data_IF_940775372878
#
_entry.id   IF_940775372878
#
_cell.length_a   1.000
_cell.length_b   1.000
_cell.length_c   1.000
_cell.angle_alpha   90.00
_cell.angle_beta   90.00
_cell.angle_gamma   90.00
#
_symmetry.space_group_name_H-M   'P 1'
#
loop_
_entity.id
_entity.type
_entity.pdbx_description
1 polymer ?
#
# COMPACT_ATOMS: atom_id res chain seq x y z
N UNK A 1 39.70 -18.62 -36.30
CA UNK A 1 38.54 -19.53 -35.67
C UNK A 1 38.33 -18.64 -34.57
N UNK A 2 37.52 -17.77 -34.71
CA UNK A 2 36.97 -16.38 -34.45
C UNK A 2 35.40 -16.74 -33.37
N UNK A 3 35.83 -16.63 -32.00
CA UNK A 3 34.21 -17.05 -31.19
C UNK A 3 33.27 -16.08 -31.52
N UNK A 4 32.08 -16.46 -31.33
CA UNK A 4 31.05 -15.55 -31.84
C UNK A 4 31.16 -14.76 -30.29
N UNK A 5 30.85 -13.10 -30.17
CA UNK A 5 30.82 -12.63 -29.36
C UNK A 5 29.36 -12.78 -28.37
N UNK A 6 29.11 -13.93 -27.58
CA UNK A 6 27.76 -13.61 -26.73
C UNK A 6 27.18 -12.47 -26.76
N UNK A 7 26.08 -12.06 -27.09
CA UNK A 7 25.09 -11.23 -27.40
C UNK A 7 24.29 -10.84 -25.81
N UNK A 8 25.09 -10.00 -25.05
CA UNK A 8 24.61 -9.80 -24.21
C UNK A 8 23.07 -9.03 -24.00
N UNK A 9 22.04 -9.46 -24.14
CA UNK A 9 20.37 -9.18 -24.33
C UNK A 9 20.35 -9.00 -22.86
N UNK A 10 19.87 -7.07 -23.40
CA UNK A 10 19.95 -6.34 -22.65
C UNK A 10 18.61 -6.51 -21.64
N UNK A 11 18.97 -6.80 -20.51
CA UNK A 11 17.41 -7.22 -19.76
C UNK A 11 16.66 -5.84 -19.72
N UNK A 12 15.08 -6.01 -19.78
CA UNK A 12 14.46 -5.17 -19.96
C UNK A 12 13.80 -4.23 -18.61
N UNK A 13 14.14 -2.82 -18.60
CA UNK A 13 13.94 -2.16 -17.41
C UNK A 13 13.07 -2.95 -16.55
N UNK A 14 13.06 -3.07 -15.12
CA UNK A 14 12.03 -3.46 -13.90
C UNK A 14 11.46 -2.70 -14.38
N UNK A 15 10.27 -3.48 -13.80
CA UNK A 15 8.62 -2.11 -13.59
C UNK A 15 9.05 -1.72 -11.94
N UNK A 16 9.53 -2.92 -11.78
CA UNK A 16 9.30 -2.87 -10.02
C UNK A 16 10.02 -1.80 -9.56
N UNK A 17 10.00 -0.85 -8.36
CA UNK A 17 10.77 0.08 -7.83
C UNK A 17 10.85 0.66 -6.64
N UNK A 18 11.32 1.23 -5.96
CA UNK A 18 11.82 1.92 -4.80
C UNK A 18 10.35 3.20 -4.77
N UNK A 19 9.42 3.84 -3.97
CA UNK A 19 9.08 4.80 -3.50
C UNK A 19 9.24 5.84 -2.56
N UNK A 20 9.70 7.11 -2.45
CA UNK A 20 9.83 7.69 -1.06
C UNK A 20 9.46 8.78 -0.90
N UNK A 21 8.75 8.89 -0.01
CA UNK A 21 8.17 10.57 0.35
C UNK A 21 7.58 10.65 2.23
N UNK A 22 6.41 11.17 1.38
CA UNK A 22 5.54 11.77 3.12
C UNK A 22 4.33 11.21 3.16
N UNK A 23 4.06 10.66 3.84
CA UNK A 23 3.02 10.39 4.58
C UNK A 23 2.69 11.35 5.55
N UNK A 24 1.00 12.28 5.33
CA UNK A 24 0.50 13.08 6.48
C UNK A 24 -1.18 12.58 6.71
N UNK A 25 -1.38 12.64 8.26
CA UNK A 25 -2.63 12.48 8.74
C UNK A 25 -3.10 13.76 8.99
N UNK A 26 -4.54 14.17 9.00
CA UNK A 26 -4.79 15.62 9.59
C UNK A 26 -6.55 14.86 10.27
N UNK A 27 -6.46 14.87 11.20
CA UNK A 27 -7.71 15.08 11.93
C UNK A 27 -8.26 16.48 12.12
N UNK A 28 -9.64 16.41 11.89
CA UNK A 28 -10.28 18.03 11.83
C UNK A 28 -11.19 18.19 12.89
N UNK A 29 -11.97 16.86 13.09
CA UNK A 29 -12.95 17.00 14.04
C UNK A 29 -13.13 15.82 14.36
N UNK A 30 -13.17 15.59 16.42
CA UNK A 30 -14.39 16.80 16.50
C UNK A 30 -12.72 17.44 17.56
N UNK A 31 -11.44 16.92 17.49
CA UNK A 31 -10.41 17.60 18.08
C UNK A 31 -9.43 17.44 17.12
N UNK A 32 -8.62 18.73 16.29
CA UNK A 32 -7.68 18.85 15.42
C UNK A 32 -6.27 18.31 16.07
N UNK A 33 -5.82 17.52 15.21
CA UNK A 33 -4.66 16.44 15.44
C UNK A 33 -4.00 16.79 13.95
N UNK A 34 -2.49 16.48 13.73
CA UNK A 34 -2.22 16.49 12.52
C UNK A 34 -0.23 15.88 12.55
N UNK A 35 0.05 15.29 11.70
CA UNK A 35 1.04 14.76 12.09
C UNK A 35 1.45 13.98 10.56
N UNK A 36 2.94 13.93 10.53
CA UNK A 36 3.72 13.70 9.34
C UNK A 36 5.28 13.02 9.57
N UNK A 37 5.18 11.53 8.09
CA UNK A 37 6.59 10.98 8.68
C UNK A 37 7.00 11.14 7.31
N UNK A 38 8.62 10.87 6.70
CA UNK A 38 8.86 10.15 5.92
C UNK A 38 8.68 8.48 5.69
N UNK A 39 8.77 8.19 4.82
CA UNK A 39 8.77 6.79 4.58
C UNK A 39 9.02 6.25 3.06
N UNK A 40 9.24 4.88 2.97
CA UNK A 40 9.42 4.58 1.64
C UNK A 40 8.52 2.96 1.72
N UNK A 41 8.42 3.22 0.38
CA UNK A 41 7.62 1.89 0.20
C UNK A 41 7.94 1.01 -0.86
N UNK A 42 8.46 -0.28 -0.95
CA UNK A 42 8.31 -1.28 -2.38
C UNK A 42 7.17 -0.90 -3.58
N UNK A 43 7.85 -0.70 -4.61
CA UNK A 43 6.84 -1.14 -5.69
C UNK A 43 7.07 -2.56 -6.65
N UNK A 44 6.58 -3.27 -6.26
CA UNK A 44 6.78 -4.98 -6.83
C UNK A 44 5.78 -5.53 -8.11
N UNK A 45 5.81 -5.09 -9.18
CA UNK A 45 5.69 -6.30 -10.28
C UNK A 45 5.74 -7.56 -9.46
N UNK A 46 4.41 -8.21 -9.44
CA UNK A 46 4.41 -9.68 -8.79
C UNK A 46 5.08 -10.74 -9.80
N UNK A 47 5.34 -10.37 -10.99
CA UNK A 47 6.21 -11.68 -11.67
C UNK A 47 7.67 -11.32 -11.64
N UNK A 48 7.41 -10.73 -11.14
CA UNK A 48 9.45 -9.97 -11.35
C UNK A 48 9.66 -10.40 -9.32
N UNK A 49 9.00 -10.68 -8.56
CA UNK A 49 9.40 -10.97 -7.44
C UNK A 49 10.03 -11.90 -6.71
N UNK A 50 10.48 -12.93 -7.67
CA UNK A 50 11.17 -14.28 -7.58
C UNK A 50 12.49 -13.35 -7.86
N UNK A 51 12.80 -12.81 -8.95
CA UNK A 51 14.12 -12.14 -9.50
C UNK A 51 14.70 -10.68 -8.85
N UNK A 52 13.70 -10.10 -8.27
CA UNK A 52 14.21 -8.95 -7.74
C UNK A 52 15.19 -8.59 -7.04
N UNK A 53 15.09 -9.89 -5.87
CA UNK A 53 15.88 -9.92 -4.72
C UNK A 53 16.93 -11.12 -4.81
N UNK A 54 16.78 -11.64 -6.36
CA UNK A 54 18.01 -13.18 -5.99
C UNK A 54 19.07 -12.45 -5.59
N UNK A 55 19.57 -11.55 -6.56
CA UNK A 55 21.18 -11.41 -6.09
C UNK A 55 21.48 -10.30 -4.74
N UNK A 56 20.45 -9.99 -3.35
CA UNK A 56 20.88 -8.77 -2.73
C UNK A 56 20.42 -10.02 -1.10
N UNK A 57 21.76 -9.74 -0.70
CA UNK A 57 21.89 -10.40 0.37
C UNK A 57 21.08 -10.29 1.80
N UNK A 58 20.59 -8.94 1.90
CA UNK A 58 20.34 -8.35 3.01
C UNK A 58 18.42 -8.54 2.42
N UNK A 59 17.86 -8.64 1.44
CA UNK A 59 16.70 -8.39 1.00
C UNK A 59 16.48 -10.22 0.52
N UNK A 60 14.98 -10.78 0.70
CA UNK A 60 14.53 -12.07 0.16
C UNK A 60 12.84 -12.29 -0.34
N UNK A 61 13.25 -13.12 -1.22
CA UNK A 61 11.71 -13.96 -1.13
C UNK A 61 12.02 -15.05 -0.21
N UNK A 62 10.40 -15.20 0.59
CA UNK A 62 9.99 -16.33 1.26
C UNK A 62 10.72 -16.49 2.80
N UNK A 63 12.58 -16.47 2.48
CA UNK A 63 13.59 -16.85 3.59
C UNK A 63 12.94 -15.15 4.86
N UNK A 64 13.71 -15.86 5.69
CA UNK A 64 13.79 -14.79 6.88
C UNK A 64 15.18 -14.18 5.98
N UNK A 65 15.11 -12.52 6.54
CA UNK A 65 16.08 -11.65 6.28
C UNK A 65 16.10 -10.23 6.90
N UNK A 66 16.95 -9.21 6.75
CA UNK A 66 16.58 -8.13 7.11
C UNK A 66 15.43 -7.09 7.13
N UNK A 67 15.15 -7.47 5.24
CA UNK A 67 14.14 -7.18 4.84
C UNK A 67 13.46 -8.32 3.70
N UNK A 68 12.29 -8.95 4.01
CA UNK A 68 11.42 -9.72 3.42
C UNK A 68 9.90 -9.76 2.93
N UNK A 69 10.08 -9.93 1.36
CA UNK A 69 8.61 -10.23 1.18
C UNK A 69 8.24 -11.68 1.54
N UNK A 70 7.19 -11.73 2.36
CA UNK A 70 6.24 -12.88 2.62
C UNK A 70 5.22 -12.85 2.01
N UNK A 71 5.05 -13.75 1.44
CA UNK A 71 3.32 -14.34 0.69
C UNK A 71 2.51 -14.08 2.03
N UNK A 72 2.39 -14.63 2.79
CA UNK A 72 1.58 -14.84 4.38
C UNK A 72 1.02 -13.46 4.80
N UNK A 73 1.82 -12.12 4.53
CA UNK A 73 1.69 -10.84 5.22
C UNK A 73 0.69 -10.23 4.05
N UNK A 74 0.43 -10.64 3.35
CA UNK A 74 -0.75 -10.34 1.91
C UNK A 74 -2.23 -10.89 1.86
N UNK A 75 -2.43 -9.79 1.01
CA UNK A 75 -4.02 -10.96 0.22
C UNK A 75 -4.06 -12.44 0.09
N UNK A 76 -5.37 -13.04 1.00
CA UNK A 76 -5.69 -14.32 0.64
C UNK A 76 -4.80 -15.21 1.23
N UNK A 77 -4.93 -16.26 1.12
CA UNK A 77 -4.33 -17.16 1.39
C UNK A 77 -3.10 -17.53 1.41
N UNK A 78 -1.77 -18.37 2.21
CA UNK A 78 -0.25 -18.38 1.97
C UNK A 78 0.02 -19.35 0.99
N UNK A 79 -0.84 -19.84 0.95
CA UNK A 79 -0.61 -21.01 -0.55
C UNK A 79 -0.80 -20.65 -2.05
N UNK A 80 -2.01 -19.75 -1.73
CA UNK A 80 -2.20 -19.25 -3.28
C UNK A 80 -1.63 -18.00 -3.55
N UNK A 81 -0.74 -18.15 -5.35
CA UNK A 81 -0.16 -16.88 -5.83
C UNK A 81 -0.73 -15.76 -5.16
N UNK A 82 0.50 -14.74 -4.89
CA UNK A 82 -1.02 -13.32 -4.27
C UNK A 82 -1.27 -12.67 -5.83
N UNK A 83 -0.42 -12.79 -7.02
CA UNK A 83 -1.64 -11.81 -7.90
C UNK A 83 -3.25 -12.91 -8.57
N UNK A 84 -3.02 -14.14 -8.15
CA UNK A 84 -4.19 -15.03 -8.17
C UNK A 84 -5.27 -14.37 -6.82
N UNK A 85 -4.56 -14.36 -5.63
CA UNK A 85 -5.31 -13.94 -4.98
C UNK A 85 -6.31 -12.92 -5.18
N UNK A 86 -5.39 -11.75 -5.86
CA UNK A 86 -5.71 -10.05 -6.30
C UNK A 86 -6.73 -10.96 -7.29
N UNK A 87 -6.87 -11.13 -8.42
CA UNK A 87 -7.30 -11.35 -9.37
C UNK A 87 -8.67 -11.98 -8.94
N UNK A 88 -8.97 -13.01 -8.23
CA UNK A 88 -10.24 -13.33 -7.89
C UNK A 88 -10.81 -12.86 -6.28
N UNK A 89 -10.39 -11.98 -6.00
CA UNK A 89 -10.61 -10.93 -5.08
C UNK A 89 -11.51 -9.50 -5.94
N UNK A 90 -10.88 -8.97 -6.83
CA UNK A 90 -11.26 -8.07 -7.99
C UNK A 90 -12.66 -8.94 -8.67
N UNK A 91 -12.79 -9.68 -9.21
CA UNK A 91 -13.43 -10.69 -9.90
C UNK A 91 -14.86 -10.98 -9.19
N UNK A 92 -14.25 -10.81 -8.15
CA UNK A 92 -15.96 -11.34 -7.00
C UNK A 92 -16.30 -10.03 -6.41
N UNK A 93 -15.68 -8.90 -6.43
CA UNK A 93 -16.11 -7.45 -6.07
C UNK A 93 -17.04 -7.02 -6.91
N UNK A 94 -16.36 -7.43 -8.53
CA UNK A 94 -16.79 -6.79 -9.43
C UNK A 94 -16.81 -7.44 -10.72
N UNK A 95 -16.86 -8.29 -10.80
CA UNK A 95 -16.97 -9.50 -12.20
C UNK A 95 -15.86 -9.11 -13.14
N UNK A 96 -14.69 -8.25 -12.97
CA UNK A 96 -13.70 -7.86 -13.52
C UNK A 96 -12.23 -8.79 -13.01
N UNK A 97 -11.88 -9.33 -14.08
CA UNK A 97 -10.82 -10.54 -14.01
C UNK A 97 -9.25 -9.71 -14.15
N UNK A 98 -8.54 -9.06 -13.70
CA UNK A 98 -7.67 -8.39 -14.76
C UNK A 98 -6.67 -9.18 -15.59
N UNK A 99 -6.38 -9.22 -16.29
CA UNK A 99 -4.87 -10.50 -17.39
C UNK A 99 -4.00 -9.86 -17.32
N UNK A 100 -3.85 -8.66 -17.34
CA UNK A 100 -2.41 -7.90 -17.33
C UNK A 100 -1.65 -7.87 -15.62
N UNK A 101 -0.52 -7.66 -15.85
CA UNK A 101 0.43 -7.47 -14.62
C UNK A 101 0.08 -7.29 -13.13
N UNK A 102 0.28 -7.53 -12.26
CA UNK A 102 -0.15 -6.51 -10.85
C UNK A 102 0.56 -6.32 -10.08
N UNK A 103 1.05 -4.94 -9.81
CA UNK A 103 1.87 -4.19 -9.39
C UNK A 103 1.58 -3.53 -7.72
N UNK A 104 2.28 -4.02 -6.52
CA UNK A 104 2.15 -4.10 -5.50
C UNK A 104 2.98 -3.25 -4.65
N UNK A 105 2.23 -1.64 -4.26
CA UNK A 105 2.83 -0.41 -3.45
C UNK A 105 2.42 -1.23 -1.55
N UNK A 106 3.62 -1.67 -1.38
CA UNK A 106 3.69 -2.01 0.08
C UNK A 106 5.05 -1.80 1.23
N UNK A 107 4.34 -2.09 1.75
CA UNK A 107 5.89 -2.14 3.19
C UNK A 107 5.96 -3.38 2.84
N UNK A 108 7.78 -3.99 3.22
CA UNK A 108 7.99 -5.29 3.49
C UNK A 108 7.97 -5.69 4.96
N UNK A 109 8.24 -7.18 5.10
CA UNK A 109 9.37 -7.12 6.91
C UNK A 109 9.99 -6.53 6.96
N UNK A 110 10.51 -6.15 7.59
CA UNK A 110 11.76 -5.29 8.46
C UNK A 110 12.38 -5.94 9.63
N UNK A 111 12.96 -6.67 9.65
CA UNK A 111 13.95 -6.87 11.05
C UNK A 111 12.83 -8.21 11.20
N UNK A 112 12.41 -9.23 10.63
CA UNK A 112 11.34 -9.76 11.20
C UNK A 112 9.69 -9.08 11.70
N UNK A 113 9.85 -8.12 11.53
CA UNK A 113 8.82 -7.30 12.16
C UNK A 113 7.92 -6.80 10.82
N UNK A 114 6.73 -6.94 10.56
CA UNK A 114 5.71 -6.32 9.76
C UNK A 114 4.70 -5.40 10.37
N UNK A 115 4.56 -4.00 9.95
CA UNK A 115 3.83 -3.14 9.93
C UNK A 115 3.35 -2.43 8.57
N UNK A 116 2.03 -3.30 8.21
CA UNK A 116 1.29 -2.93 6.43
C UNK A 116 0.41 -2.28 6.67
N UNK A 117 -0.06 -0.94 7.09
CA UNK A 117 -1.80 -0.62 7.35
C UNK A 117 -2.55 -0.35 6.08
N UNK A 118 -1.57 -0.32 5.06
CA UNK A 118 -2.45 -0.50 3.46
C UNK A 118 -0.92 -0.78 2.47
N UNK A 119 -1.93 -1.80 2.15
CA UNK A 119 -1.44 -2.15 0.24
C UNK A 119 -1.83 -1.69 -0.63
N UNK A 120 -1.61 -1.56 -1.44
CA UNK A 120 -2.26 -1.07 -2.74
C UNK A 120 -1.62 -1.55 -4.09
N UNK A 121 -2.72 -2.49 -4.92
CA UNK A 121 -2.59 -3.63 -5.93
C UNK A 121 -3.11 -2.74 -6.77
N UNK A 122 -1.96 -2.18 -8.07
CA UNK A 122 -2.46 -1.33 -9.36
C UNK A 122 -2.48 -2.95 -10.00
N UNK A 123 -3.71 -2.68 -10.68
CA UNK A 123 -4.15 -4.36 -11.60
C UNK A 123 -4.23 -3.48 -13.06
N UNK A 124 -3.49 -4.04 -14.64
CA UNK A 124 -3.16 -3.48 -15.53
C UNK A 124 -3.56 -4.45 -16.35
N UNK A 125 -4.22 -3.92 -17.40
CA UNK A 125 -4.90 -4.67 -18.71
C UNK A 125 -3.27 -5.45 -19.39
N UNK A 126 -3.75 -6.25 -20.36
CA UNK A 126 -2.80 -7.16 -20.82
C UNK A 126 -1.24 -6.03 -21.92
N UNK A 127 -1.67 -4.67 -21.81
CA UNK A 127 -0.75 -4.12 -22.51
C UNK A 127 0.55 -3.97 -21.39
N UNK A 128 0.24 -4.17 -20.00
CA UNK A 128 0.88 -3.49 -19.23
C UNK A 128 0.85 -2.39 -18.28
N UNK A 129 0.16 -1.22 -19.46
CA UNK A 129 0.58 0.22 -18.91
C UNK A 129 -1.31 0.85 -19.07
N UNK A 130 -2.89 0.49 -19.17
CA UNK A 130 -3.74 0.52 -18.68
C UNK A 130 -3.84 -0.09 -17.59
N UNK A 131 -4.42 0.81 -16.89
CA UNK A 131 -4.96 0.58 -15.42
C UNK A 131 -6.67 0.23 -15.73
N UNK A 132 -6.45 -0.97 -14.85
CA UNK A 132 -7.69 -1.60 -15.03
C UNK A 132 -8.73 -1.05 -13.54
N UNK A 133 -7.72 -1.54 -12.72
CA UNK A 133 -8.44 -1.04 -11.22
C UNK A 133 -7.60 -0.94 -10.14
N UNK A 134 -7.35 -0.68 -8.98
CA UNK A 134 -6.93 -0.51 -7.81
C UNK A 134 -7.68 -1.63 -6.71
N UNK A 135 -6.53 -2.12 -5.96
CA UNK A 135 -7.52 -2.74 -4.60
C UNK A 135 -6.33 -2.32 -3.59
N UNK A 136 -7.11 -1.95 -2.69
CA UNK A 136 -6.58 -1.29 -1.48
C UNK A 136 -6.59 -2.32 -0.35
N UNK A 137 -5.71 -3.09 0.51
CA UNK A 137 -6.04 -4.34 1.13
C UNK A 137 -5.68 -2.80 2.66
N UNK A 138 -6.21 -3.07 3.29
CA UNK A 138 -6.27 -2.33 4.69
C UNK A 138 -6.21 -3.31 6.03
N UNK A 139 -5.17 -3.46 6.35
CA UNK A 139 -4.85 -3.79 8.41
C UNK A 139 -5.13 -3.04 9.08
N UNK A 140 -6.73 -3.44 10.35
CA UNK A 140 -6.74 -2.28 11.14
C UNK A 140 -5.70 -2.87 12.63
N UNK A 141 -5.62 -2.01 13.19
CA UNK A 141 -4.79 -2.03 14.67
C UNK A 141 -5.67 -1.61 15.84
N UNK A 142 -6.06 -2.56 16.69
CA UNK A 142 -4.81 -3.59 17.05
C UNK A 142 -5.40 -5.04 16.46
N UNK A 143 -6.93 -5.01 16.46
CA UNK A 143 -7.34 -6.24 16.11
C UNK A 143 -6.51 -6.99 14.41
N UNK A 144 -5.41 -6.19 14.00
CA UNK A 144 -4.99 -6.90 12.61
C UNK A 144 -5.75 -8.13 11.79
N UNK A 145 -7.06 -7.30 11.67
CA UNK A 145 -8.42 -7.85 10.33
C UNK A 145 -7.98 -6.99 9.13
N UNK A 146 -7.96 -7.87 7.77
CA UNK A 146 -7.59 -7.05 6.81
C UNK A 146 -9.01 -7.03 6.04
N UNK A 147 -9.20 -5.96 5.24
CA UNK A 147 -10.25 -5.58 4.23
C UNK A 147 -9.81 -5.27 2.97
N UNK A 148 -10.24 -5.44 2.25
CA UNK A 148 -9.79 -5.05 0.68
C UNK A 148 -11.58 -4.03 -0.21
N UNK A 149 -10.73 -3.11 -0.45
CA UNK A 149 -11.65 -1.98 -1.26
C UNK A 149 -11.37 -2.41 -2.85
N UNK A 150 -12.10 -2.65 -3.66
CA UNK A 150 -11.65 -2.95 -4.85
C UNK A 150 -12.29 -1.73 -5.84
N UNK A 151 -11.60 -1.10 -6.62
CA UNK A 151 -11.96 0.71 -7.18
C UNK A 151 -11.51 0.11 -8.64
N UNK A 152 -13.06 -0.23 -9.19
CA UNK A 152 -12.62 -0.53 -11.02
C UNK A 152 -12.42 1.11 -11.41
N UNK A 153 -11.77 0.56 -12.65
CA UNK A 153 -11.57 2.32 -12.90
C UNK A 153 -12.96 2.74 -14.08
N UNK A 154 -13.85 1.77 -14.35
CA UNK A 154 -14.89 1.82 -15.22
C UNK A 154 -15.75 3.04 -13.82
N UNK A 155 -16.04 3.07 -12.86
CA UNK A 155 -16.47 3.59 -11.64
C UNK A 155 -15.79 5.06 -11.06
N UNK A 156 -14.37 4.92 -11.56
CA UNK A 156 -13.76 6.20 -11.56
C UNK A 156 -14.15 7.69 -12.38
N UNK A 157 -14.22 8.66 -11.49
CA UNK A 157 -14.07 10.06 -11.74
C UNK A 157 -12.86 10.34 -11.73
N UNK A 158 -12.62 11.19 -13.49
CA UNK A 158 -11.20 11.29 -13.78
C UNK A 158 -10.84 12.73 -13.81
N UNK A 159 -10.38 13.28 -13.22
CA UNK A 159 -9.81 15.00 -13.34
C UNK A 159 -8.48 15.00 -13.58
N UNK A 160 -7.90 15.18 -14.84
CA UNK A 160 -6.93 15.17 -15.05
C UNK A 160 -5.96 13.76 -14.62
N UNK A 161 -4.45 14.04 -14.33
CA UNK A 161 -4.16 12.87 -13.63
C UNK A 161 -4.80 12.22 -12.47
N UNK A 162 -5.63 12.83 -12.27
CA UNK A 162 -6.47 12.04 -10.64
C UNK A 162 -8.08 10.97 -11.08
N UNK A 163 -7.87 9.77 -10.62
CA UNK A 163 -8.69 9.13 -10.59
C UNK A 163 -9.73 9.01 -8.97
N UNK A 164 -10.90 9.10 -9.03
CA UNK A 164 -11.65 9.88 -7.75
C UNK A 164 -12.84 8.97 -7.94
N UNK A 165 -12.91 8.43 -6.40
CA UNK A 165 -13.96 7.20 -5.68
C UNK A 165 -14.82 7.96 -4.56
N UNK A 166 -15.84 7.92 -4.81
CA UNK A 166 -16.87 7.44 -3.54
C UNK A 166 -17.63 6.54 -2.98
N UNK A 167 -17.57 6.49 -1.81
CA UNK A 167 -18.01 5.36 -1.36
C UNK A 167 -17.97 5.22 0.57
N UNK A 168 -19.48 4.17 0.64
CA UNK A 168 -19.32 4.00 2.28
C UNK A 168 -18.32 3.11 2.87
N UNK A 169 -17.64 4.03 4.64
CA UNK A 169 -16.79 3.13 5.11
C UNK A 169 -17.49 1.95 5.42
N UNK A 170 -17.14 0.51 5.30
CA UNK A 170 -17.68 -0.86 5.39
C UNK A 170 -16.71 -1.48 6.18
N UNK A 171 -15.36 -0.52 6.89
CA UNK A 171 -14.57 -1.45 7.34
C UNK A 171 -13.87 -0.65 8.48
N UNK A 172 -13.99 -1.05 10.03
CA UNK A 172 -13.74 -0.92 11.29
C UNK A 172 -12.24 -0.53 11.39
N UNK A 173 -11.34 0.36 10.95
CA UNK A 173 -10.00 0.77 10.79
C UNK A 173 -9.13 1.36 11.62
N UNK A 174 -10.06 2.04 12.72
CA UNK A 174 -9.82 2.13 14.15
C UNK A 174 -10.35 2.56 14.93
N UNK A 175 -10.25 2.68 16.52
CA UNK A 175 -11.05 2.84 17.44
C UNK A 175 -11.79 4.24 17.96
N UNK A 176 -11.08 5.76 17.15
CA UNK A 176 -11.42 6.77 16.80
C UNK A 176 -12.11 7.28 15.63
N UNK A 177 -12.92 6.22 15.00
CA UNK A 177 -13.19 6.42 13.60
C UNK A 177 -14.70 5.68 13.31
N UNK A 178 -15.54 6.61 13.73
CA UNK A 178 -17.06 5.58 13.57
C UNK A 178 -17.16 4.90 11.92
N UNK A 179 -18.03 4.13 11.66
CA UNK A 179 -18.22 3.39 10.48
C UNK A 179 -19.73 4.06 9.53
N UNK A 180 -20.02 4.88 9.99
CA UNK A 180 -21.15 5.43 9.25
C UNK A 180 -20.51 6.66 9.04
N UNK A 181 -19.68 6.52 8.09
CA UNK A 181 -18.49 7.49 7.26
C UNK A 181 -18.76 7.12 5.79
N UNK A 182 -18.24 8.41 4.95
CA UNK A 182 -17.93 8.48 3.39
C UNK A 182 -16.71 8.26 3.44
N UNK A 183 -16.10 7.81 2.45
CA UNK A 183 -14.40 8.23 1.96
C UNK A 183 -14.82 8.26 0.53
N UNK A 184 -14.19 9.45 0.48
CA UNK A 184 -13.96 10.23 -0.97
C UNK A 184 -12.11 9.72 -1.18
N UNK A 185 -11.77 8.78 -1.93
CA UNK A 185 -10.31 8.45 -2.49
C UNK A 185 -9.95 8.85 -3.55
N UNK A 186 -8.55 9.60 -3.47
CA UNK A 186 -8.01 10.16 -5.11
C UNK A 186 -6.49 9.48 -5.10
N UNK A 187 -6.38 9.06 -6.27
CA UNK A 187 -4.99 8.22 -6.63
C UNK A 187 -4.43 9.39 -8.11
N UNK A 188 -3.28 8.64 -8.22
CA UNK A 188 -2.34 8.76 -9.45
C UNK A 188 -2.24 7.82 -9.80
N UNK A 189 -2.27 7.05 -11.14
CA UNK A 189 -1.33 5.96 -11.67
C UNK A 189 -0.02 6.21 -11.32
N UNK A 190 0.69 5.03 -10.80
CA UNK A 190 2.03 5.12 -10.34
C UNK A 190 3.24 5.52 -11.91
N UNK A 191 4.26 6.82 -11.43
CA UNK A 191 4.90 7.34 -12.31
C UNK A 191 5.93 7.75 -11.98
N UNK A 192 6.91 9.08 -12.11
CA UNK A 192 7.76 9.35 -11.93
C UNK A 192 7.39 9.99 -10.43
N UNK A 193 6.30 10.41 -9.91
CA UNK A 193 5.47 10.40 -8.61
C UNK A 193 4.21 9.53 -8.55
N UNK A 194 3.93 9.17 -7.15
CA UNK A 194 2.53 8.58 -6.79
C UNK A 194 1.91 9.74 -5.56
N UNK A 195 0.76 9.62 -5.95
CA UNK A 195 0.07 10.38 -4.96
C UNK A 195 -1.60 9.71 -4.37
N UNK A 196 -1.76 9.32 -3.33
CA UNK A 196 -2.89 8.41 -2.69
C UNK A 196 -3.28 9.52 -1.82
N UNK A 197 -4.75 10.31 -1.54
CA UNK A 197 -5.52 10.91 -1.00
C UNK A 197 -6.91 10.31 -0.47
N UNK A 198 -6.78 10.57 0.43
CA UNK A 198 -8.21 9.85 1.23
C UNK A 198 -8.98 10.73 2.07
N UNK A 199 -10.17 11.47 1.95
CA UNK A 199 -11.01 11.89 2.94
C UNK A 199 -12.14 11.33 3.85
N UNK A 200 -12.22 11.34 4.87
CA UNK A 200 -13.34 10.43 5.79
C UNK A 200 -14.05 12.04 5.99
N UNK A 201 -15.56 11.58 5.28
CA UNK A 201 -16.41 12.25 5.58
C UNK A 201 -17.59 11.97 6.15
N UNK A 202 -18.22 13.17 7.22
CA UNK A 202 -19.83 12.92 7.86
C UNK A 202 -20.30 14.23 7.31
N UNK A 203 -21.99 13.49 7.11
CA UNK A 203 -22.73 14.70 6.67
C UNK A 203 -21.94 15.84 4.86
N UNK A 204 -21.25 15.42 4.21
CA UNK A 204 -20.49 15.91 3.78
C UNK A 204 -18.89 16.88 3.82
N UNK A 205 -18.88 16.73 5.11
CA UNK A 205 -17.92 17.53 6.12
C UNK A 205 -16.84 16.68 5.91
N UNK A 206 -15.98 17.23 6.18
CA UNK A 206 -14.62 16.62 5.73
C UNK A 206 -14.26 16.04 7.78
N UNK A 207 -14.32 15.09 8.08
CA UNK A 207 -13.50 14.76 9.21
C UNK A 207 -12.20 14.41 9.88
N UNK A 208 -11.56 13.67 8.86
CA UNK A 208 -9.87 13.35 8.71
C UNK A 208 -9.71 13.29 7.39
N UNK A 209 -8.41 13.78 6.85
CA UNK A 209 -8.01 13.46 5.78
C UNK A 209 -6.42 12.63 6.33
N UNK A 210 -6.07 11.54 5.17
CA UNK A 210 -4.77 11.02 4.79
C UNK A 210 -4.26 11.14 3.35
N UNK A 211 -2.70 11.69 3.47
CA UNK A 211 -2.71 12.19 2.37
C UNK A 211 -0.92 10.88 1.64
N UNK A 212 -0.60 10.38 0.96
CA UNK A 212 0.81 9.83 0.70
C UNK A 212 1.34 10.32 -0.43
N UNK A 213 2.57 11.00 -0.64
CA UNK A 213 3.14 11.67 -1.99
C UNK A 213 4.50 11.15 -1.88
N UNK A 214 4.47 10.53 -3.05
CA UNK A 214 5.87 9.67 -3.30
C UNK A 214 6.50 10.04 -4.64
N UNK A 215 7.89 9.45 -4.90
CA UNK A 215 8.65 10.01 -6.07
C UNK A 215 9.61 8.76 -6.25
N UNK A 216 9.38 8.02 -7.14
CA UNK A 216 9.87 7.28 -8.03
C UNK A 216 11.59 6.54 -7.88
N UNK A 217 12.06 6.36 -7.35
CA UNK A 217 13.27 5.37 -7.78
C UNK A 217 13.76 4.26 -8.18
N UNK A 218 14.80 4.03 -9.43
CA UNK A 218 14.93 2.72 -9.13
C UNK A 218 15.42 1.82 -8.57
N UNK A 219 15.14 0.47 -8.49
CA UNK A 219 15.36 -0.52 -7.64
C UNK A 219 16.25 -0.66 -7.97
N UNK A 220 17.63 -0.09 -7.56
CA UNK A 220 18.46 -0.96 -7.30
C UNK A 220 19.36 -0.92 -5.74
N UNK A 221 20.42 -1.42 -6.02
CA UNK A 221 21.30 -2.31 -4.71
C UNK A 221 21.40 -0.53 -4.01
N UNK A 222 22.08 0.65 -4.45
CA UNK A 222 21.92 1.71 -3.79
C UNK A 222 20.68 1.96 -3.22
N UNK A 223 19.39 2.04 -3.94
CA UNK A 223 18.06 2.52 -2.93
C UNK A 223 17.73 1.41 -1.90
N UNK A 224 17.93 0.36 -2.39
CA UNK A 224 17.65 -0.72 -1.36
C UNK A 224 18.36 -0.86 0.19
N UNK A 225 19.42 -0.60 -0.52
CA UNK A 225 20.60 -0.01 0.96
C UNK A 225 19.84 1.37 1.46
N UNK A 226 19.79 1.78 0.84
CA UNK A 226 19.59 3.52 1.71
C UNK A 226 17.99 3.40 2.25
N UNK A 227 17.09 2.51 1.92
CA UNK A 227 16.21 2.38 2.45
C UNK A 227 16.24 1.80 3.83
N UNK A 228 17.07 0.36 4.39
CA UNK A 228 17.51 -0.33 5.54
C UNK A 228 18.58 1.11 6.08
N UNK A 229 18.85 1.67 5.25
CA UNK A 229 19.84 2.74 6.22
C UNK A 229 18.83 4.29 6.82
N UNK A 230 18.37 4.27 5.98
CA UNK A 230 17.50 5.62 6.47
C UNK A 230 16.17 5.36 7.37
N UNK A 231 15.57 4.20 6.85
CA UNK A 231 14.51 4.17 7.47
C UNK A 231 14.69 2.47 8.34
N UNK A 232 15.83 2.47 9.08
CA UNK A 232 16.25 0.85 9.91
C UNK A 232 14.92 0.63 10.81
N UNK A 233 14.63 1.31 11.39
CA UNK A 233 12.99 0.78 12.16
C UNK A 233 11.70 1.53 11.85
N UNK A 234 11.67 1.44 10.67
CA UNK A 234 10.85 2.16 9.89
C UNK A 234 9.34 1.57 11.09
N UNK A 235 9.54 0.25 10.85
CA UNK A 235 8.59 -0.76 11.70
C UNK A 235 7.96 -0.54 13.12
N UNK A 236 8.84 -0.58 13.64
CA UNK A 236 9.04 -0.41 14.86
C UNK A 236 8.81 1.29 15.77
N UNK A 237 9.11 2.26 14.31
CA UNK A 237 9.07 3.44 14.44
C UNK A 237 7.49 4.27 14.37
N UNK A 238 6.53 3.58 13.26
CA UNK A 238 5.71 3.53 13.22
C UNK A 238 4.92 3.00 13.70
N UNK A 239 4.94 1.74 14.62
CA UNK A 239 4.00 1.33 15.70
C UNK A 239 4.21 1.83 17.19
N UNK A 240 5.43 2.80 17.08
CA UNK A 240 5.66 3.33 18.33
C UNK A 240 4.99 4.81 18.09
N UNK A 241 4.95 5.31 17.09
CA UNK A 241 3.98 6.79 16.78
C UNK A 241 2.55 6.28 16.74
N UNK A 242 1.97 5.29 16.48
CA UNK A 242 0.71 4.82 16.44
C UNK A 242 0.27 5.10 17.74
N UNK A 243 0.93 4.15 19.09
CA UNK A 243 0.33 3.93 20.46
C UNK A 243 0.74 5.25 20.95
N UNK A 244 1.41 6.39 20.51
CA UNK A 244 1.64 7.79 20.58
C UNK A 244 0.63 8.34 20.34
N UNK A 245 0.77 8.20 18.80
CA UNK A 245 -0.63 9.55 18.43
C UNK A 245 -2.13 8.89 19.47
N UNK A 246 -2.40 7.38 19.37
CA UNK A 246 -3.50 7.04 20.31
C UNK A 246 -3.62 7.61 21.11
N UNK A 247 -2.63 7.50 22.59
CA UNK A 247 -2.44 7.87 23.56
C UNK A 247 -2.57 9.26 23.52
N UNK A 248 -2.37 10.28 22.91
CA UNK A 248 -2.23 11.98 22.59
C UNK A 248 -4.26 12.31 21.73
N UNK A 249 -5.02 11.20 21.31
CA UNK A 249 -6.11 11.26 20.86
C UNK A 249 -6.59 11.41 21.84
N UNK A 250 -6.68 10.08 22.95
CA UNK A 250 -7.32 9.89 24.36
C UNK A 250 -7.40 10.86 25.38
N UNK A 251 -5.92 11.12 25.42
CA UNK A 251 -5.75 12.53 26.72
C UNK A 251 -6.30 13.43 25.94
N UNK A 252 -6.94 14.17 24.17
CA UNK A 252 -7.45 15.05 23.81
C UNK A 252 -9.37 14.78 23.69
N UNK A 253 -9.53 13.41 24.79
CA UNK A 253 -10.95 12.88 24.98
C UNK A 253 -11.52 12.88 24.03
N UNK A 254 -10.66 12.50 22.94
CA UNK A 254 -11.71 11.87 21.30
C UNK A 254 -12.30 10.56 21.33
N UNK A 255 -13.67 10.58 21.28
CA UNK A 255 -14.70 9.30 21.61
C UNK A 255 -14.31 8.22 21.26
N UNK A 256 -13.72 7.02 21.61
CA UNK A 256 -13.28 5.50 21.29
C UNK A 256 -15.19 5.01 21.31
N UNK A 257 -14.92 4.38 19.63
CA UNK A 257 -16.12 3.70 19.31
C UNK A 257 -15.54 2.08 19.71
N UNK A 258 -15.98 0.93 20.09
CA UNK A 258 -16.02 -0.49 20.32
C UNK A 258 -16.42 -0.74 18.80
N UNK A 259 -16.12 -2.08 18.99
CA UNK A 259 -15.63 -3.43 17.46
C UNK A 259 -16.97 -3.26 16.98
N UNK A 260 -17.44 -3.17 16.27
CA UNK A 260 -18.69 -3.84 15.50
C UNK A 260 -19.09 -5.25 16.34
N UNK A 261 -17.89 -6.02 16.13
CA UNK A 261 -18.29 -7.87 16.48
C UNK A 261 -17.77 -7.47 17.76
N UNK A 262 -18.19 -7.02 18.54
CA UNK A 262 -17.80 -6.92 19.97
C UNK A 262 -18.97 -6.69 21.15
N UNK A 263 -20.06 -7.11 20.24
CA UNK A 263 -21.60 -6.90 21.28
C UNK A 263 -22.40 -8.43 20.73
#
# INVERSE_FOLDING_TARGET
>A
MSRPAASVTAMAPLASAVYEGTVRHRRLAPHAHAFDYRMAQLYLDLDEVDHVFRQRWLWSNGRPNLAQFRRGDYLGPAELPLAEAVRRRVEQACGLRPTGPIRLLTHLRYFGLVFNPVSFYYCYADDGVSLVCILAEITNTPWRERHAYVLPLETAQQHGRALSWSFPKTFHVSPFMPMDRQYAWRFTAPAADLHVHMDVLRDGEREFDASLSLQRLPLTGASLARVLWRYPLMTAQVVGAIHWQALRLWLKRNPVHDHPQAL
#
